data_IF_927112074097
#
_entry.id   IF_927112074097
#
_cell.length_a   1.000
_cell.length_b   1.000
_cell.length_c   1.000
_cell.angle_alpha   90.00
_cell.angle_beta   90.00
_cell.angle_gamma   90.00
#
_symmetry.space_group_name_H-M   'P 1'
#
loop_
_entity.id
_entity.type
_entity.pdbx_description
1 polymer ?
#
# COMPACT_ATOMS: atom_id res chain seq x y z
N UNK A 1 -7.67 1.89 -3.32
CA UNK A 1 -7.95 0.23 -4.04
C UNK A 1 -7.27 -0.58 -3.58
N UNK A 2 -6.31 -0.66 -2.34
CA UNK A 2 -5.44 -1.22 -1.86
C UNK A 2 -6.14 -1.43 0.30
N UNK A 3 -5.76 -2.11 0.51
CA UNK A 3 -6.73 -2.32 2.16
C UNK A 3 -6.26 -3.58 2.20
N UNK A 4 -6.17 -3.52 3.95
CA UNK A 4 -6.17 -5.03 4.44
C UNK A 4 -7.07 -5.96 4.21
N UNK A 5 -8.57 -5.39 4.46
CA UNK A 5 -9.54 -6.30 4.06
C UNK A 5 -10.08 -6.36 2.73
N UNK A 6 -9.17 -5.88 1.77
CA UNK A 6 -9.15 -6.20 0.42
C UNK A 6 -8.33 -5.64 -0.84
N UNK A 7 -7.89 -6.22 -1.59
CA UNK A 7 -7.50 -5.54 -2.96
C UNK A 7 -8.37 -5.53 -4.12
N UNK A 8 -8.85 -4.14 -4.29
CA UNK A 8 -9.51 -3.84 -5.12
C UNK A 8 -9.83 -3.26 -6.64
N UNK A 9 -8.61 -3.44 -7.32
CA UNK A 9 -7.90 -3.35 -8.70
C UNK A 9 -7.43 -3.99 -9.54
N UNK A 10 -7.56 -4.57 -10.58
CA UNK A 10 -7.01 -5.52 -11.15
C UNK A 10 -5.17 -5.08 -11.98
N UNK A 11 -4.43 -6.11 -11.04
CA UNK A 11 -3.14 -5.44 -11.77
C UNK A 11 -2.54 -6.76 -12.48
N UNK A 12 -2.32 -7.12 -14.11
CA UNK A 12 -2.07 -7.98 -14.57
C UNK A 12 -0.97 -8.73 -14.31
N UNK A 13 0.39 -7.80 -14.05
CA UNK A 13 1.41 -8.71 -13.86
C UNK A 13 1.38 -9.66 -12.07
N UNK A 14 0.61 -8.76 -11.39
CA UNK A 14 -0.08 -10.05 -10.26
C UNK A 14 -1.39 -10.49 -10.14
N UNK A 15 -2.14 -11.49 -10.84
CA UNK A 15 -3.04 -11.67 -10.98
C UNK A 15 -4.03 -12.09 -9.59
N UNK A 16 -2.38 -12.72 -8.88
CA UNK A 16 -3.52 -13.13 -8.01
C UNK A 16 -4.26 -11.73 -6.96
N UNK A 17 -3.44 -11.06 -6.93
CA UNK A 17 -3.91 -9.49 -6.01
C UNK A 17 -5.55 -9.41 -6.26
N UNK A 18 -6.27 -9.67 -7.69
CA UNK A 18 -7.79 -10.63 -7.54
C UNK A 18 -7.67 -11.54 -7.26
N UNK A 19 -7.45 -12.40 -7.57
CA UNK A 19 -7.71 -13.89 -7.23
C UNK A 19 -8.18 -14.34 -6.06
N UNK A 20 -6.91 -13.68 -5.17
CA UNK A 20 -6.90 -13.99 -3.26
C UNK A 20 -7.16 -12.82 -3.17
N UNK A 21 -6.41 -11.88 -2.88
CA UNK A 21 -6.51 -10.46 -2.20
C UNK A 21 -7.81 -10.06 -2.15
N UNK A 22 -8.79 -9.97 -3.30
CA UNK A 22 -10.02 -8.95 -3.33
C UNK A 22 -10.72 -9.84 -2.58
N UNK A 23 -10.14 -11.25 -1.84
CA UNK A 23 -11.71 -11.92 -1.47
C UNK A 23 -11.22 -12.10 0.02
N UNK A 24 -12.01 -12.12 1.02
CA UNK A 24 -12.07 -12.93 2.33
C UNK A 24 -13.30 -13.72 2.74
N UNK A 25 -12.79 -14.45 3.71
CA UNK A 25 -13.77 -15.29 4.04
C UNK A 25 -14.90 -14.70 5.04
N UNK A 26 -15.08 -14.04 5.43
CA UNK A 26 -16.43 -13.69 6.44
C UNK A 26 -15.56 -11.96 6.67
N UNK A 27 -16.93 -11.22 6.94
CA UNK A 27 -17.41 -10.09 7.80
C UNK A 27 -17.11 -9.81 9.23
N UNK A 28 -16.23 -9.48 9.84
CA UNK A 28 -17.18 -8.85 10.66
C UNK A 28 -18.52 -8.01 11.56
N UNK A 29 -19.12 -8.42 12.03
CA UNK A 29 -20.03 -7.46 12.38
C UNK A 29 -20.26 -6.55 14.02
N UNK A 30 -19.97 -5.34 12.82
CA UNK A 30 -19.57 -3.97 14.24
C UNK A 30 -18.59 -4.08 14.76
N UNK A 31 -17.48 -3.08 15.20
CA UNK A 31 -16.82 -2.46 15.82
C UNK A 31 -15.71 -3.38 16.84
N UNK A 32 -15.11 -3.97 16.41
CA UNK A 32 -14.64 -5.04 17.15
C UNK A 32 -15.27 -6.28 18.37
N UNK A 33 -16.63 -6.62 17.80
CA UNK A 33 -17.34 -7.58 17.80
C UNK A 33 -17.28 -8.73 18.38
N UNK A 34 -15.92 -8.86 17.63
CA UNK A 34 -15.52 -10.71 17.95
C UNK A 34 -16.48 -11.87 17.27
N UNK A 35 -17.68 -10.69 16.82
CA UNK A 35 -18.54 -11.96 15.69
C UNK A 35 -18.41 -11.72 14.27
N UNK A 36 -18.61 -12.41 13.47
CA UNK A 36 -18.76 -12.51 11.98
C UNK A 36 -19.88 -12.92 11.27
N UNK A 37 -20.10 -12.73 10.25
CA UNK A 37 -21.30 -13.03 9.60
C UNK A 37 -21.19 -14.39 8.53
N UNK A 38 -20.33 -15.00 8.53
CA UNK A 38 -19.62 -16.12 7.98
C UNK A 38 -20.00 -16.84 6.82
N UNK A 39 -19.69 -15.01 6.22
CA UNK A 39 -20.26 -14.91 4.77
C UNK A 39 -18.94 -14.50 4.20
N UNK A 40 -18.44 -15.36 2.74
CA UNK A 40 -17.57 -14.85 2.04
C UNK A 40 -18.18 -13.67 1.02
N UNK A 41 -16.84 -12.69 1.28
CA UNK A 41 -17.13 -11.25 0.88
C UNK A 41 -15.79 -10.91 -0.31
N UNK A 42 -16.27 -10.41 -1.55
CA UNK A 42 -14.73 -10.08 -2.14
C UNK A 42 -15.93 -9.02 -3.68
N UNK A 43 -14.64 -8.68 -4.52
CA UNK A 43 -15.03 -8.04 -5.61
C UNK A 43 -13.87 -6.66 -5.63
N UNK A 44 -13.43 -6.69 -7.26
CA UNK A 44 -12.77 -5.85 -7.59
C UNK A 44 -12.86 -5.12 -8.97
N UNK A 45 -12.53 -4.08 -9.10
CA UNK A 45 -12.96 -3.73 -10.99
C UNK A 45 -11.70 -4.21 -11.39
N UNK A 46 -11.95 -4.12 -12.98
CA UNK A 46 -11.28 -4.51 -13.64
C UNK A 46 -10.55 -3.08 -13.75
N UNK A 47 -9.28 -3.39 -14.80
CA UNK A 47 -8.90 -1.50 -15.46
C UNK A 47 -9.83 -1.32 -16.60
N UNK A 48 -10.34 -2.17 -17.25
CA UNK A 48 -11.65 -1.46 -18.17
C UNK A 48 -12.51 -0.41 -17.58
N UNK A 49 -12.79 -1.44 -16.53
CA UNK A 49 -14.21 -0.84 -15.37
C UNK A 49 -13.60 0.54 -14.91
N UNK A 50 -12.24 0.53 -14.62
CA UNK A 50 -11.60 1.44 -14.08
C UNK A 50 -11.66 2.84 -14.74
N UNK A 51 -11.11 2.59 -16.02
CA UNK A 51 -10.78 3.46 -17.11
C UNK A 51 -12.16 4.29 -17.32
N UNK A 52 -13.31 3.07 -17.33
CA UNK A 52 -14.87 3.50 -17.41
C UNK A 52 -15.19 4.95 -16.43
N UNK A 53 -14.91 4.72 -15.31
CA UNK A 53 -15.19 5.69 -14.27
C UNK A 53 -14.46 6.46 -14.40
N UNK A 54 -13.43 6.60 -14.80
CA UNK A 54 -12.39 7.73 -15.02
C UNK A 54 -13.29 8.93 -16.10
N UNK A 55 -13.31 7.77 -17.26
CA UNK A 55 -14.26 8.38 -18.48
C UNK A 55 -15.40 9.28 -17.79
N UNK A 56 -16.37 8.42 -17.37
CA UNK A 56 -17.47 9.31 -17.20
C UNK A 56 -17.21 10.15 -16.13
N UNK A 57 -16.16 9.94 -14.78
CA UNK A 57 -15.88 11.40 -14.14
C UNK A 57 -15.63 12.31 -15.32
N UNK A 58 -14.49 12.53 -15.91
CA UNK A 58 -14.25 13.33 -16.35
C UNK A 58 -14.76 14.02 -17.83
N UNK A 59 -15.95 13.65 -17.93
CA UNK A 59 -17.24 14.31 -18.66
C UNK A 59 -17.89 15.28 -17.68
N UNK A 60 -17.39 15.45 -16.72
CA UNK A 60 -18.43 16.03 -15.21
C UNK A 60 -17.01 16.62 -14.89
N UNK A 61 -16.17 17.29 -15.07
CA UNK A 61 -15.00 17.80 -14.65
C UNK A 61 -14.27 17.21 -13.64
N UNK A 62 -14.77 15.68 -13.19
CA UNK A 62 -14.27 15.25 -12.03
C UNK A 62 -12.77 14.68 -12.63
N UNK A 63 -11.83 14.83 -11.58
CA UNK A 63 -10.34 14.15 -11.68
C UNK A 63 -10.60 13.25 -10.88
N UNK A 64 -10.36 11.58 -11.02
CA UNK A 64 -10.33 10.39 -10.27
C UNK A 64 -8.67 10.42 -9.62
N UNK A 65 -8.39 10.42 -8.65
CA UNK A 65 -7.01 10.21 -7.81
C UNK A 65 -7.04 8.55 -7.95
N UNK A 66 -6.48 7.98 -7.84
CA UNK A 66 -6.21 6.44 -7.08
C UNK A 66 -5.17 6.74 -5.81
N UNK A 67 -5.72 5.76 -5.13
CA UNK A 67 -4.88 5.66 -3.28
C UNK A 67 -4.35 3.66 -4.01
N UNK A 68 -3.06 4.24 -3.58
CA UNK A 68 -2.66 2.49 -3.57
C UNK A 68 -1.75 3.20 -1.90
N UNK A 69 -2.17 2.33 -0.79
CA UNK A 69 -1.38 2.67 0.26
C UNK A 69 -0.27 1.73 0.31
N UNK A 70 0.66 2.36 1.05
CA UNK A 70 1.92 1.48 1.18
C UNK A 70 2.59 3.04 2.49
N UNK A 71 3.43 1.99 2.88
CA UNK A 71 3.58 0.05 3.21
C UNK A 71 2.98 -0.42 3.99
N UNK A 72 1.87 0.38 4.82
CA UNK A 72 0.81 -0.53 5.52
C UNK A 72 -0.30 -0.62 4.80
N UNK A 73 -1.54 -1.34 5.56
CA UNK A 73 -2.96 -1.58 4.86
C UNK A 73 -2.59 -2.89 3.34
N UNK A 74 -1.35 -3.63 4.06
CA UNK A 74 -1.20 -4.28 2.58
C UNK A 74 -1.45 -6.06 2.76
N UNK A 75 -2.46 -6.23 3.77
CA UNK A 75 -2.84 -7.76 4.15
C UNK A 75 -3.30 -8.20 3.05
N UNK A 76 -4.00 -8.03 2.49
CA UNK A 76 -4.41 -8.59 1.28
C UNK A 76 -3.78 -8.78 -0.05
N UNK A 77 -2.62 -8.13 -0.39
CA UNK A 77 -1.40 -8.12 -1.17
C UNK A 77 -0.55 -9.24 -0.58
N UNK A 78 -0.02 -9.10 0.53
CA UNK A 78 0.84 -10.52 1.58
C UNK A 78 -0.12 -11.43 1.65
N UNK A 79 -1.47 -11.72 1.42
CA UNK A 79 -2.21 -13.08 1.44
C UNK A 79 -2.38 -13.60 -0.20
N UNK A 80 -2.04 -12.69 -0.92
CA UNK A 80 -1.87 -13.29 -2.28
C UNK A 80 -0.12 -13.63 -2.52
N UNK A 81 0.36 -12.87 -1.87
CA UNK A 81 2.27 -12.66 -2.32
C UNK A 81 3.14 -12.22 -1.15
N UNK A 82 3.04 -13.41 -0.05
CA UNK A 82 3.33 -13.50 1.24
C UNK A 82 5.05 -13.48 1.34
N UNK A 83 5.76 -13.23 0.22
CA UNK A 83 7.16 -13.54 0.31
C UNK A 83 7.53 -11.84 0.07
N UNK A 84 6.71 -11.29 0.03
CA UNK A 84 6.25 -9.43 -0.30
C UNK A 84 6.27 -9.01 1.89
N UNK A 85 5.91 -9.69 2.89
CA UNK A 85 6.07 -9.46 4.01
C UNK A 85 7.07 -10.29 4.63
N UNK A 86 7.48 -9.54 6.29
CA UNK A 86 8.39 -9.62 6.70
C UNK A 86 8.68 -11.24 7.16
N UNK A 87 7.33 -12.12 7.51
CA UNK A 87 7.81 -13.04 7.98
C UNK A 87 7.43 -14.41 6.84
N UNK A 88 7.28 -13.79 5.63
CA UNK A 88 7.08 -14.71 4.53
C UNK A 88 5.55 -15.38 4.49
N UNK A 89 4.90 -15.17 5.32
CA UNK A 89 3.49 -15.58 5.89
C UNK A 89 3.50 -17.22 6.46
N UNK A 90 2.52 -18.15 6.47
CA UNK A 90 1.44 -17.53 5.79
C UNK A 90 0.30 -16.61 5.95
N UNK A 91 -0.45 -15.54 5.24
CA UNK A 91 -1.33 -14.60 5.76
C UNK A 91 -2.80 -14.70 4.87
N UNK A 92 -3.89 -14.25 5.57
CA UNK A 92 -5.17 -14.16 5.12
C UNK A 92 -5.35 -12.49 5.48
N UNK A 93 -6.32 -12.60 3.66
CA UNK A 93 -7.02 -11.01 3.99
C UNK A 93 -7.50 -11.29 4.92
N UNK A 94 -7.48 -9.71 5.55
CA UNK A 94 -8.22 -9.24 6.62
C UNK A 94 -9.35 -9.37 7.10
N UNK A 95 -10.27 -9.77 8.08
CA UNK A 95 -11.85 -9.96 8.42
C UNK A 95 -11.93 -9.31 9.13
N UNK A 96 -11.59 -8.22 9.93
CA UNK A 96 -11.91 -7.61 11.16
C UNK A 96 -11.75 -6.07 11.10
N UNK A 97 -12.33 -5.44 12.41
CA UNK A 97 -11.80 -4.18 11.84
C UNK A 97 -10.46 -4.12 12.13
N UNK A 98 -9.50 -2.71 12.20
CA UNK A 98 -8.32 -1.96 12.64
C UNK A 98 -7.50 -2.38 11.40
N UNK A 99 -6.57 -2.23 11.75
CA UNK A 99 -4.85 -2.34 11.60
C UNK A 99 -3.90 -3.78 11.15
N UNK A 100 -3.97 -3.85 10.33
CA UNK A 100 -2.88 -4.87 10.51
C UNK A 100 -1.60 -4.89 11.02
N UNK A 101 -0.98 -5.87 11.65
CA UNK A 101 0.93 -5.52 12.18
C UNK A 101 1.34 -6.27 10.96
N UNK A 102 1.11 -6.39 10.04
CA UNK A 102 1.76 -7.29 8.91
C UNK A 102 1.44 -6.11 7.56
N UNK A 103 2.76 -5.76 7.34
CA UNK A 103 3.15 -4.21 6.26
C UNK A 103 4.40 -4.85 4.94
N UNK A 104 4.51 -4.22 4.20
CA UNK A 104 5.12 -5.16 3.39
C UNK A 104 6.93 -4.87 4.30
N UNK A 105 7.64 -5.63 3.85
CA UNK A 105 8.87 -5.81 3.85
C UNK A 105 10.03 -4.38 3.25
N UNK A 106 10.23 -3.72 3.96
CA UNK A 106 11.17 -2.05 3.74
C UNK A 106 12.44 -2.85 2.88
N UNK A 107 12.82 -3.88 3.63
CA UNK A 107 14.05 -4.60 3.42
C UNK A 107 14.50 -5.67 2.04
N UNK A 108 13.53 -5.97 1.65
CA UNK A 108 13.26 -6.67 0.23
C UNK A 108 13.03 -6.10 -1.11
N UNK A 109 13.66 -6.39 -1.61
CA UNK A 109 13.97 -5.50 -3.62
C UNK A 109 12.35 -6.15 -3.94
N UNK A 110 12.50 -7.45 -3.75
CA UNK A 110 10.77 -7.88 -4.47
C UNK A 110 9.78 -6.70 -4.18
N UNK A 111 9.91 -5.68 -2.85
CA UNK A 111 8.87 -5.49 -2.61
C UNK A 111 8.72 -3.86 -3.00
N UNK A 112 9.84 -2.86 -3.54
CA UNK A 112 10.24 -2.42 -4.08
C UNK A 112 9.93 -2.38 -5.90
N UNK A 113 10.26 -3.39 -5.80
CA UNK A 113 9.63 -3.86 -7.35
C UNK A 113 8.31 -3.82 -7.62
N UNK A 114 7.50 -4.47 -6.52
CA UNK A 114 5.97 -4.66 -6.79
C UNK A 114 5.49 -3.14 -6.57
N UNK A 115 6.21 -2.34 -5.97
CA UNK A 115 5.71 -1.30 -5.69
C UNK A 115 5.64 -0.63 -7.35
N UNK A 116 6.96 -0.54 -7.82
CA UNK A 116 7.11 0.19 -8.83
C UNK A 116 6.24 -0.49 -10.46
N UNK A 117 5.74 -2.02 -10.06
CA UNK A 117 4.76 -2.71 -10.96
C UNK A 117 3.70 -2.57 -10.91
N UNK A 118 2.81 -2.26 -9.50
CA UNK A 118 1.70 -2.07 -9.49
C UNK A 118 1.18 -0.47 -10.07
N UNK A 119 1.89 1.14 -9.29
CA UNK A 119 2.09 2.03 -9.76
C UNK A 119 2.53 2.21 -11.47
N UNK A 120 3.30 1.57 -12.02
CA UNK A 120 3.21 1.69 -13.54
C UNK A 120 1.98 1.03 -14.03
N UNK A 121 1.18 0.11 -13.66
CA UNK A 121 -0.16 -0.02 -14.00
C UNK A 121 -1.19 0.80 -14.23
N UNK A 122 -1.36 1.29 -12.32
CA UNK A 122 -2.39 2.49 -12.30
C UNK A 122 -2.02 3.86 -12.73
N UNK A 123 -0.62 4.34 -13.24
CA UNK A 123 -0.51 5.24 -14.10
C UNK A 123 -0.82 5.15 -15.15
N UNK A 124 -1.54 4.24 -16.30
CA UNK A 124 -1.84 3.92 -17.46
C UNK A 124 -3.51 4.13 -17.15
N UNK A 125 -4.23 3.20 -15.78
CA UNK A 125 -5.47 3.35 -15.88
C UNK A 125 -6.02 5.56 -15.68
N UNK A 126 -5.24 5.69 -14.84
CA UNK A 126 -5.51 6.81 -14.03
C UNK A 126 -4.63 8.27 -15.05
N UNK A 127 -5.52 9.18 -15.24
CA UNK A 127 -4.31 9.92 -15.58
C UNK A 127 -4.54 11.78 -15.09
N UNK A 128 -4.49 10.97 -13.82
CA UNK A 128 -4.49 12.45 -12.51
C UNK A 128 -3.03 12.50 -12.63
N UNK A 129 -2.57 13.64 -12.18
CA UNK A 129 -1.26 14.13 -12.05
C UNK A 129 -0.68 13.89 -10.96
N UNK A 130 -1.65 13.70 -9.65
CA UNK A 130 -1.33 13.07 -8.41
C UNK A 130 -1.74 11.42 -8.22
N UNK A 131 -0.85 10.83 -7.41
CA UNK A 131 -0.97 9.47 -6.86
C UNK A 131 -1.25 9.69 -5.89
N UNK A 132 -2.03 8.72 -4.97
CA UNK A 132 -2.42 8.92 -3.49
C UNK A 132 -1.89 7.50 -3.43
N UNK A 133 -0.52 8.00 -2.08
CA UNK A 133 0.71 6.68 -1.79
C UNK A 133 -0.11 6.20 -0.33
N UNK A 134 -1.09 6.86 0.17
CA UNK A 134 -1.04 6.57 1.40
C UNK A 134 0.11 6.95 2.70
N UNK A 135 -0.09 6.31 3.22
CA UNK A 135 1.61 5.93 4.22
C UNK A 135 1.25 6.34 5.79
N UNK A 136 -0.35 5.95 6.10
CA UNK A 136 -0.65 6.36 7.40
C UNK A 136 -0.80 4.62 7.96
N UNK A 137 -0.94 4.85 9.07
CA UNK A 137 -0.82 3.46 10.11
C UNK A 137 0.09 2.51 9.81
N UNK A 138 1.29 3.03 9.47
CA UNK A 138 2.21 1.63 9.17
C UNK A 138 2.82 1.43 10.36
N UNK A 139 2.22 0.20 11.30
CA UNK A 139 3.14 -0.68 12.08
C UNK A 139 4.25 -0.63 12.25
N UNK A 140 5.18 -0.66 12.57
CA UNK A 140 7.61 -0.72 12.21
C UNK A 140 7.42 -2.15 13.10
N UNK A 141 6.79 -2.87 14.18
CA UNK A 141 6.86 -3.55 15.09
C UNK A 141 7.75 -5.18 13.86
N UNK A 142 7.03 -5.66 13.11
CA UNK A 142 7.82 -6.23 11.62
C UNK A 142 8.98 -6.18 11.46
N UNK A 143 9.12 -4.84 11.21
CA UNK A 143 10.60 -4.35 10.98
C UNK A 143 11.73 -4.07 11.87
N UNK A 144 11.07 -4.11 13.25
CA UNK A 144 12.18 -4.27 14.51
C UNK A 144 13.06 -5.22 14.25
N UNK A 145 12.67 -6.48 14.15
CA UNK A 145 13.14 -7.66 14.14
C UNK A 145 13.32 -8.20 12.85
N UNK A 146 13.03 -7.77 11.85
CA UNK A 146 12.96 -8.22 10.69
C UNK A 146 14.42 -8.15 9.76
N UNK A 147 15.65 -9.36 9.56
CA UNK A 147 17.08 -9.12 9.62
C UNK A 147 17.07 -7.90 7.83
N UNK A 148 15.99 -8.24 7.29
CA UNK A 148 16.00 -7.67 6.23
C UNK A 148 15.90 -6.54 5.95
N UNK A 149 14.80 -5.78 6.91
CA UNK A 149 14.83 -4.43 7.71
C UNK A 149 15.95 -3.97 7.93
N UNK A 150 16.58 -4.54 9.01
CA UNK A 150 17.71 -4.13 9.60
C UNK A 150 19.01 -4.17 8.83
N UNK A 151 19.21 -5.05 8.18
CA UNK A 151 20.20 -4.85 7.01
C UNK A 151 19.89 -3.64 5.66
N UNK A 152 18.73 -2.78 5.92
CA UNK A 152 18.22 -2.31 4.37
C UNK A 152 18.61 -1.08 5.23
N UNK A 153 18.23 -1.16 6.33
CA UNK A 153 18.94 0.32 7.51
C UNK A 153 20.27 0.37 7.58
N UNK A 154 20.46 -0.67 7.85
CA UNK A 154 22.10 -0.50 7.75
C UNK A 154 22.99 -0.01 6.84
N UNK A 155 22.61 -0.73 5.54
CA UNK A 155 22.96 -0.59 4.10
C UNK A 155 22.62 0.72 4.17
N UNK A 156 21.56 1.94 3.94
CA UNK A 156 20.90 2.97 3.65
C UNK A 156 21.98 4.56 4.78
N UNK A 157 22.53 3.65 6.19
CA UNK A 157 23.03 4.31 6.97
C UNK A 157 22.16 4.80 7.68
N UNK A 158 20.46 4.48 7.86
CA UNK A 158 19.91 5.64 8.30
C UNK A 158 20.05 5.23 10.31
N UNK A 159 20.04 6.43 10.65
CA UNK A 159 19.69 6.78 12.63
C UNK A 159 18.76 7.31 12.72
N UNK A 160 18.25 6.77 13.58
CA UNK A 160 17.20 7.63 14.93
C UNK A 160 18.14 8.51 14.91
N UNK A 161 17.21 9.08 15.64
CA UNK A 161 17.33 10.33 15.73
C UNK A 161 16.08 10.65 17.48
N UNK A 162 16.04 11.74 18.23
CA UNK A 162 15.27 12.37 19.19
C UNK A 162 13.61 12.36 19.12
N UNK A 163 13.19 11.93 17.64
CA UNK A 163 12.11 12.56 17.51
C UNK A 163 11.44 11.24 16.98
N UNK A 164 12.42 10.73 15.92
CA UNK A 164 12.44 9.60 15.15
C UNK A 164 13.22 8.47 14.96
N UNK A 165 12.36 7.23 15.23
CA UNK A 165 13.23 6.10 15.33
C UNK A 165 13.61 5.64 13.72
N UNK A 166 14.35 4.55 13.47
CA UNK A 166 15.26 4.00 12.45
C UNK A 166 14.35 3.58 11.60
N UNK A 167 13.13 3.04 12.09
CA UNK A 167 12.18 2.35 11.29
C UNK A 167 11.11 3.08 10.75
N UNK A 168 10.98 4.41 11.22
CA UNK A 168 10.22 5.70 10.85
C UNK A 168 10.79 5.99 9.71
N UNK A 169 12.17 5.76 9.52
CA UNK A 169 13.48 6.89 8.22
C UNK A 169 13.20 5.80 7.18
N UNK A 170 12.87 4.55 7.62
CA UNK A 170 12.92 3.03 6.51
C UNK A 170 11.64 3.42 5.99
N UNK A 171 10.48 3.98 6.71
CA UNK A 171 9.32 4.37 5.79
C UNK A 171 9.10 5.44 4.84
N UNK A 172 10.02 6.32 5.40
CA UNK A 172 10.35 7.48 4.40
C UNK A 172 11.47 7.04 3.09
N UNK A 173 12.27 5.92 3.52
CA UNK A 173 12.74 5.58 2.17
C UNK A 173 11.89 4.88 1.03
N UNK A 174 10.48 3.89 1.64
CA UNK A 174 9.69 3.55 0.61
C UNK A 174 9.16 4.12 0.00
N UNK A 175 8.21 5.58 0.79
CA UNK A 175 7.44 6.44 0.17
C UNK A 175 8.62 7.23 -0.98
N UNK A 176 9.72 7.42 -0.46
CA UNK A 176 10.51 8.43 -1.79
C UNK A 176 11.22 7.07 -2.69
N UNK A 177 10.77 5.68 -2.79
CA UNK A 177 11.01 5.32 -3.63
C UNK A 177 9.70 5.08 -4.74
N UNK A 178 8.61 5.16 -4.15
CA UNK A 178 7.26 5.58 -4.86
C UNK A 178 7.10 6.81 -5.57
N UNK A 179 7.92 8.01 -4.66
CA UNK A 179 7.81 9.39 -5.39
C UNK A 179 8.54 9.22 -6.34
N UNK A 180 10.33 8.94 -6.31
CA UNK A 180 11.07 8.80 -7.44
C UNK A 180 10.53 8.12 -9.33
N UNK A 181 10.24 6.77 -8.91
CA UNK A 181 9.46 6.46 -9.42
C UNK A 181 8.55 7.05 -10.11
N UNK A 182 7.53 7.66 -9.34
CA UNK A 182 5.96 8.55 -10.51
C UNK A 182 6.30 9.62 -10.87
N UNK A 183 7.41 10.69 -10.17
CA UNK A 183 8.11 11.82 -10.98
C UNK A 183 8.86 11.43 -12.11
N UNK A 184 9.78 10.30 -12.00
CA UNK A 184 10.10 9.74 -13.60
C UNK A 184 9.68 9.54 -14.51
N UNK A 185 7.78 9.59 -14.34
CA UNK A 185 6.71 9.19 -14.76
C UNK A 185 5.67 10.62 -14.97
N UNK A 186 6.00 11.20 -14.63
CA UNK A 186 5.85 12.93 -14.42
C UNK A 186 4.21 13.02 -13.54
N UNK A 187 4.38 12.18 -12.32
CA UNK A 187 3.59 11.90 -11.45
C UNK A 187 3.63 12.51 -9.81
N UNK A 188 2.81 13.12 -9.81
CA UNK A 188 3.39 13.93 -8.02
C UNK A 188 2.86 12.90 -6.87
N UNK A 189 3.06 12.53 -5.79
CA UNK A 189 2.51 12.02 -4.66
C UNK A 189 1.72 12.28 -3.70
N UNK A 190 0.54 12.53 -3.64
CA UNK A 190 -0.04 12.85 -2.19
C UNK A 190 -0.05 11.32 -1.39
N UNK A 191 0.30 11.89 0.62
CA UNK A 191 0.32 11.03 1.23
C UNK A 191 -0.71 11.91 2.88
N UNK A 192 -0.65 10.89 3.48
CA UNK A 192 -1.36 10.90 4.62
C UNK A 192 -0.21 11.67 5.78
N UNK A 193 -0.83 12.76 5.95
CA UNK A 193 0.20 13.45 7.67
C UNK A 193 1.54 12.91 7.64
N UNK A 194 1.20 11.39 8.07
CA UNK A 194 2.40 10.13 8.68
C UNK A 194 3.62 10.30 7.58
N UNK A 195 2.97 10.64 6.21
CA UNK A 195 4.68 10.75 5.41
C UNK A 195 5.68 11.58 5.74
N UNK A 196 5.25 12.56 6.62
CA UNK A 196 6.27 13.66 7.14
C UNK A 196 7.40 12.83 7.92
N UNK A 197 6.69 11.84 9.04
CA UNK A 197 7.60 10.83 9.77
C UNK A 197 9.06 10.47 8.90
N UNK A 198 9.56 10.73 9.67
CA UNK A 198 11.23 10.49 9.13
C UNK A 198 11.85 10.89 8.26
N UNK A 199 11.00 12.22 7.85
CA UNK A 199 11.70 13.01 6.67
C UNK A 199 10.94 13.12 5.26
N UNK A 200 10.79 14.62 4.85
CA UNK A 200 10.30 14.16 3.52
C UNK A 200 10.26 14.03 2.47
N UNK A 201 9.75 13.75 1.79
CA UNK A 201 9.57 13.14 -0.06
C UNK A 201 9.16 14.57 -0.53
N UNK A 202 10.59 15.46 -1.40
CA UNK A 202 10.94 16.49 -1.70
C UNK A 202 9.54 17.20 -2.53
N UNK A 203 9.00 16.48 -3.35
CA UNK A 203 7.76 17.49 -4.08
C UNK A 203 6.26 16.22 -3.85
N UNK A 204 6.18 15.92 -2.32
CA UNK A 204 5.03 15.36 -1.71
C UNK A 204 4.33 16.23 -1.51
N UNK A 205 2.55 16.31 -1.95
CA UNK A 205 1.80 16.61 -0.87
C UNK A 205 1.08 15.68 0.11
N UNK A 206 1.07 16.92 0.90
CA UNK A 206 0.38 15.77 1.98
C UNK A 206 -1.14 16.53 2.40
N UNK A 207 -1.70 15.32 2.46
CA UNK A 207 -3.09 15.24 3.40
C UNK A 207 -3.50 15.22 4.52
N UNK A 208 -4.25 15.41 5.29
CA UNK A 208 -4.32 15.15 6.85
C UNK A 208 -6.36 15.25 7.23
#
# INVERSE_FOLDING_TARGET
>A
LSEDQGWRIEIKKYPKLTEIGSKRSETVIGRNSGKYDGKPYGGFYTQEQAKEIVAYAAERYITVIPEIDLPGHMQAALAAYPELGCTGGPYEVWRMWGVSDNVLCAGNDKTIQFIKDVLAEIIEIFPSEYIHVGGDECPKDKWKTCPKCQARIKALGIKGDSKHSKEEYLQSYVIREAEKFLNEHGRNIIGWDEILEGGLAPNATVMS
#
